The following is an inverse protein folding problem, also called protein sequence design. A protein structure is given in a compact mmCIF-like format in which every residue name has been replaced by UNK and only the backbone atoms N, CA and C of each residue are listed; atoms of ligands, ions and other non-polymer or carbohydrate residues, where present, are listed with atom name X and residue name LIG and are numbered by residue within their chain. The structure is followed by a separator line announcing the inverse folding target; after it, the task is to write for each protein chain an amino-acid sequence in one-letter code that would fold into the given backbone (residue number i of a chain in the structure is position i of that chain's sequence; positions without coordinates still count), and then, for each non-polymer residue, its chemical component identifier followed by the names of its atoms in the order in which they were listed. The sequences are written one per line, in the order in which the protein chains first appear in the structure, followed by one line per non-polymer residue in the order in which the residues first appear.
data_IF_801930367318
#
_entry.id   IF_801930367318
#
_cell.length_a   1.000
_cell.length_b   1.000
_cell.length_c   1.000
_cell.angle_alpha   90.00
_cell.angle_beta   90.00
_cell.angle_gamma   90.00
#
_symmetry.space_group_name_H-M   'P 1'
#
loop_
_entity.id
_entity.type
_entity.pdbx_description
1 polymer ?
#
# COMPACT_ATOMS: atom_id res chain seq x y z
N UNK A 1 31.21 2.20 -47.01
CA UNK A 1 31.44 2.06 -45.65
C UNK A 1 30.57 3.13 -44.75
N UNK A 2 29.83 2.11 -43.78
CA UNK A 2 29.09 3.14 -43.45
C UNK A 2 29.21 2.42 -41.88
N UNK A 3 29.84 3.11 -40.89
CA UNK A 3 29.63 2.57 -39.82
C UNK A 3 28.48 2.32 -39.09
N UNK A 4 29.00 1.03 -38.52
CA UNK A 4 27.80 0.76 -37.64
C UNK A 4 27.90 1.19 -36.24
N UNK A 5 27.21 1.61 -35.40
CA UNK A 5 26.49 2.25 -34.24
C UNK A 5 26.29 1.48 -33.13
N UNK A 6 27.67 0.79 -32.48
CA UNK A 6 27.60 -0.31 -31.16
C UNK A 6 25.92 0.43 -30.06
N UNK A 7 24.85 0.09 -30.42
CA UNK A 7 23.88 0.11 -30.05
C UNK A 7 23.98 -1.18 -28.45
N UNK A 8 24.85 -0.92 -27.65
CA UNK A 8 24.80 -2.31 -26.11
C UNK A 8 24.17 -1.30 -25.16
N UNK A 9 23.50 -0.19 -24.97
CA UNK A 9 22.97 0.58 -24.02
C UNK A 9 21.70 0.03 -23.64
N UNK A 10 20.89 -1.39 -23.03
CA UNK A 10 19.71 -1.19 -22.02
C UNK A 10 19.43 -2.53 -22.30
N UNK A 11 20.23 -3.52 -21.67
CA UNK A 11 19.62 -4.69 -21.04
C UNK A 11 19.56 -4.58 -19.74
N UNK A 12 18.99 -3.16 -19.07
CA UNK A 12 18.67 -3.07 -18.18
C UNK A 12 16.83 -4.29 -17.82
N UNK A 13 17.36 -5.21 -16.98
CA UNK A 13 16.22 -5.91 -16.25
C UNK A 13 15.47 -5.05 -15.40
N UNK A 14 14.26 -4.33 -16.19
CA UNK A 14 13.33 -3.64 -15.60
C UNK A 14 11.96 -4.60 -14.96
N UNK A 15 11.90 -3.97 -13.31
CA UNK A 15 10.90 -4.72 -13.12
C UNK A 15 9.30 -3.84 -12.70
N UNK A 16 8.11 -4.85 -13.04
CA UNK A 16 6.80 -4.43 -13.03
C UNK A 16 7.14 -3.43 -11.70
N UNK A 17 6.29 -2.17 -11.71
CA UNK A 17 6.73 -1.13 -10.49
C UNK A 17 5.52 -1.31 -9.48
N UNK A 18 3.92 -2.46 -10.33
CA UNK A 18 3.08 -3.08 -8.89
C UNK A 18 3.44 -4.42 -8.87
N UNK A 19 4.11 -5.65 -8.84
CA UNK A 19 3.95 -6.36 -9.12
C UNK A 19 5.96 -7.14 -8.85
N UNK A 20 6.42 -6.40 -9.38
CA UNK A 20 8.01 -6.80 -8.91
C UNK A 20 8.52 -7.81 -9.71
N UNK A 21 7.52 -8.07 -10.83
CA UNK A 21 8.46 -8.79 -11.66
C UNK A 21 8.71 -8.80 -12.69
N UNK A 22 9.99 -9.39 -13.37
CA UNK A 22 10.88 -9.05 -14.38
C UNK A 22 9.73 -8.70 -15.58
N UNK A 23 10.39 -7.35 -16.16
CA UNK A 23 9.82 -7.24 -17.48
C UNK A 23 10.77 -7.49 -18.39
N UNK A 24 9.95 -7.65 -19.74
CA UNK A 24 11.37 -7.34 -21.12
C UNK A 24 11.41 -6.20 -21.58
N UNK A 25 12.56 -5.73 -21.72
CA UNK A 25 12.60 -4.15 -21.98
C UNK A 25 11.77 -3.77 -23.38
N UNK A 26 10.96 -2.84 -22.83
CA UNK A 26 9.96 -1.94 -23.62
C UNK A 26 8.54 -2.08 -23.40
N UNK A 27 8.25 -3.40 -22.27
CA UNK A 27 7.31 -3.64 -22.14
C UNK A 27 6.30 -2.73 -21.83
N UNK A 28 5.00 -1.94 -22.20
CA UNK A 28 4.68 -0.95 -21.62
C UNK A 28 3.24 -1.37 -20.83
N UNK A 29 3.28 -3.26 -21.04
CA UNK A 29 2.30 -3.01 -19.65
C UNK A 29 2.77 -4.48 -18.97
N UNK A 30 2.77 -4.80 -17.41
CA UNK A 30 3.45 -5.99 -17.47
C UNK A 30 2.16 -7.22 -17.27
N UNK A 31 3.09 -8.73 -17.99
CA UNK A 31 2.18 -9.49 -18.22
C UNK A 31 1.49 -10.48 -17.29
N UNK A 32 2.14 -10.37 -15.68
CA UNK A 32 1.51 -10.95 -14.90
C UNK A 32 0.47 -9.96 -14.14
N UNK A 33 0.58 -8.52 -13.92
CA UNK A 33 -0.62 -7.90 -13.07
C UNK A 33 -1.47 -7.22 -14.57
N UNK A 34 -1.14 -6.75 -15.31
CA UNK A 34 -1.41 -5.96 -16.74
C UNK A 34 -1.21 -4.47 -16.24
N UNK A 35 -0.30 -4.06 -14.84
CA UNK A 35 -0.08 -3.17 -14.71
C UNK A 35 0.76 -2.02 -16.03
N UNK A 36 0.17 -0.43 -15.99
CA UNK A 36 0.90 -0.07 -17.24
C UNK A 36 2.35 0.63 -16.52
N UNK A 37 3.69 0.36 -17.33
CA UNK A 37 5.01 0.55 -16.80
C UNK A 37 5.24 1.64 -17.23
N UNK A 38 5.53 2.91 -16.77
CA UNK A 38 5.82 3.79 -16.65
C UNK A 38 7.80 4.18 -17.02
N UNK A 39 7.44 4.82 -18.38
CA UNK A 39 9.16 4.91 -18.68
C UNK A 39 9.74 6.04 -17.40
N UNK A 40 11.19 5.41 -16.50
CA UNK A 40 11.59 6.44 -15.41
C UNK A 40 11.91 7.75 -15.57
N UNK A 41 12.08 7.85 -16.72
CA UNK A 41 12.13 9.76 -16.72
C UNK A 41 10.55 10.39 -16.49
N UNK A 42 9.74 9.89 -16.30
CA UNK A 42 8.37 10.55 -16.02
C UNK A 42 8.63 11.23 -14.03
N UNK A 43 9.48 10.23 -13.31
CA UNK A 43 9.86 10.87 -11.95
C UNK A 43 10.21 11.79 -11.81
N UNK A 44 11.04 12.95 -12.33
CA UNK A 44 11.87 14.05 -12.16
C UNK A 44 10.68 15.10 -12.72
N UNK A 45 9.73 14.42 -13.87
CA UNK A 45 8.71 15.57 -14.29
C UNK A 45 7.75 15.57 -13.45
N UNK A 46 7.31 14.28 -12.63
CA UNK A 46 6.02 14.15 -11.45
C UNK A 46 6.16 15.56 -10.35
N UNK A 47 7.37 15.80 -9.87
CA UNK A 47 7.38 17.34 -9.24
C UNK A 47 7.60 18.62 -9.91
N UNK A 48 7.30 18.90 -11.08
CA UNK A 48 7.49 19.68 -11.47
C UNK A 48 5.83 20.01 -12.11
N UNK A 49 5.51 18.77 -12.57
CA UNK A 49 4.04 19.31 -13.02
C UNK A 49 3.03 19.17 -11.65
N UNK A 50 3.66 18.90 -10.57
CA UNK A 50 2.37 19.26 -9.72
C UNK A 50 1.73 20.23 -9.61
N UNK A 51 2.67 21.43 -9.83
CA UNK A 51 2.66 23.03 -9.65
C UNK A 51 1.91 23.66 -10.70
N UNK A 52 2.28 23.00 -11.83
CA UNK A 52 1.88 23.66 -13.48
C UNK A 52 0.48 22.81 -13.50
N UNK A 53 0.41 22.15 -12.96
CA UNK A 53 -1.03 20.99 -13.12
C UNK A 53 -2.09 21.40 -12.99
N UNK A 54 -1.94 22.25 -11.67
CA UNK A 54 -3.23 23.13 -10.99
C UNK A 54 -3.77 24.10 -12.18
N UNK A 55 -3.10 24.48 -11.98
CA UNK A 55 -3.61 26.34 -12.91
C UNK A 55 -4.25 25.54 -14.71
N UNK A 56 -3.26 24.52 -14.84
CA UNK A 56 -4.03 23.75 -16.47
C UNK A 56 -4.74 22.66 -16.28
N UNK A 57 -5.41 22.58 -15.53
CA UNK A 57 -5.93 21.60 -15.23
C UNK A 57 -7.50 22.16 -14.49
N UNK A 58 -7.31 23.18 -14.26
CA UNK A 58 -8.53 24.54 -13.91
C UNK A 58 -8.81 25.49 -15.69
N UNK A 59 -8.06 25.27 -16.12
CA UNK A 59 -8.20 25.76 -17.58
C UNK A 59 -8.82 25.05 -18.37
N UNK A 60 -7.99 23.31 -18.71
CA UNK A 60 -8.50 22.59 -19.25
C UNK A 60 -9.79 22.30 -19.14
N UNK A 61 -10.20 21.75 -17.52
CA UNK A 61 -11.67 21.75 -16.87
C UNK A 61 -12.90 22.90 -17.74
N UNK A 62 -12.24 24.17 -18.06
CA UNK A 62 -12.99 25.47 -18.31
C UNK A 62 -13.39 25.21 -19.58
N UNK A 63 -12.27 24.94 -20.49
CA UNK A 63 -12.06 24.50 -21.62
C UNK A 63 -13.06 23.49 -22.40
N UNK A 64 -12.70 22.36 -21.09
CA UNK A 64 -13.85 21.61 -21.59
C UNK A 64 -15.04 21.57 -21.53
N UNK A 65 -15.86 22.59 -20.30
CA UNK A 65 -16.89 23.27 -19.88
C UNK A 65 -17.54 23.80 -21.20
N UNK A 66 -16.10 24.70 -21.89
CA UNK A 66 -16.89 25.95 -22.77
C UNK A 66 -17.30 24.71 -24.26
N UNK A 67 -16.47 23.56 -24.34
CA UNK A 67 -16.67 22.90 -25.72
C UNK A 67 -17.87 21.96 -25.23
N UNK A 68 -18.16 21.51 -24.41
CA UNK A 68 -19.40 21.08 -24.24
C UNK A 68 -20.99 21.79 -23.87
N UNK A 69 -20.91 23.19 -23.42
CA UNK A 69 -21.74 24.05 -23.42
C UNK A 69 -21.62 24.14 -24.99
N UNK A 70 -20.53 24.44 -26.27
CA UNK A 70 -21.06 24.52 -27.64
C UNK A 70 -21.97 23.49 -28.18
N UNK A 71 -21.43 21.99 -27.58
CA UNK A 71 -21.65 21.00 -28.48
C UNK A 71 -23.08 20.19 -27.76
N UNK A 72 -23.16 21.23 -26.87
CA UNK A 72 -24.71 20.46 -26.79
C UNK A 72 -25.97 21.36 -27.21
N UNK A 73 -25.56 22.18 -28.60
CA UNK A 73 -26.76 22.59 -29.87
C UNK A 73 -26.83 21.44 -30.64
N UNK A 74 -26.13 20.41 -30.73
CA UNK A 74 -26.88 19.56 -32.17
C UNK A 74 -26.20 17.84 -31.51
N UNK A 75 -27.68 17.54 -32.07
CA UNK A 75 -27.67 15.65 -31.34
C UNK A 75 -26.57 14.74 -31.72
N UNK A 76 -25.73 15.55 -33.01
CA UNK A 76 -25.09 14.54 -33.63
C UNK A 76 -23.78 14.36 -33.12
N UNK A 77 -23.49 15.08 -32.02
CA UNK A 77 -21.84 15.08 -31.43
C UNK A 77 -22.58 14.52 -29.97
N UNK A 78 -23.16 13.79 -29.36
CA UNK A 78 -24.00 12.83 -27.90
C UNK A 78 -22.53 12.39 -27.79
N UNK A 79 -22.31 11.10 -28.52
CA UNK A 79 -21.29 9.97 -28.63
C UNK A 79 -20.28 10.81 -28.83
N UNK A 80 -19.85 11.54 -29.10
CA UNK A 80 -18.34 12.55 -29.23
C UNK A 80 -17.77 12.71 -27.49
N UNK A 81 -18.87 13.46 -27.21
CA UNK A 81 -19.29 14.39 -25.56
C UNK A 81 -19.06 13.25 -24.76
N UNK A 82 -20.01 12.09 -25.00
CA UNK A 82 -19.30 11.02 -24.12
C UNK A 82 -18.35 10.40 -24.32
N UNK A 83 -17.75 10.49 -25.03
CA UNK A 83 -16.00 9.72 -25.27
C UNK A 83 -15.25 10.63 -24.90
N UNK A 84 -15.13 11.60 -24.58
CA UNK A 84 -14.40 12.99 -24.16
C UNK A 84 -14.66 12.83 -22.58
N UNK A 85 -16.35 12.22 -21.93
CA UNK A 85 -16.33 12.39 -20.78
C UNK A 85 -15.44 11.62 -19.78
N UNK A 86 -15.59 10.33 -20.84
CA UNK A 86 -15.00 8.79 -20.63
C UNK A 86 -13.68 9.20 -20.26
N UNK A 87 -12.78 9.89 -21.64
CA UNK A 87 -11.59 9.61 -21.53
C UNK A 87 -11.21 11.11 -20.32
N UNK A 88 -11.87 11.81 -20.07
CA UNK A 88 -11.38 13.05 -18.94
C UNK A 88 -11.45 11.88 -17.87
N UNK A 89 -12.32 11.21 -17.22
CA UNK A 89 -12.12 9.95 -16.41
C UNK A 89 -11.14 10.18 -16.04
N UNK A 90 -10.84 8.62 -17.10
CA UNK A 90 -9.64 7.98 -17.03
C UNK A 90 -8.51 9.13 -16.77
N UNK A 91 -8.26 10.51 -17.53
CA UNK A 91 -7.25 10.84 -16.70
C UNK A 91 -7.13 11.52 -15.42
N UNK A 92 -8.04 11.65 -14.58
CA UNK A 92 -8.02 12.57 -13.30
C UNK A 92 -8.02 11.10 -12.54
N UNK A 93 -9.25 9.79 -12.79
CA UNK A 93 -8.59 8.76 -12.24
C UNK A 93 -6.92 7.99 -12.06
N UNK A 94 -6.51 8.69 -12.88
CA UNK A 94 -4.70 8.06 -13.44
C UNK A 94 -4.02 8.92 -12.26
N UNK A 95 -4.82 10.27 -12.29
CA UNK A 95 -4.41 11.06 -11.69
C UNK A 95 -4.21 11.38 -9.90
N UNK A 96 -5.67 10.08 -9.26
CA UNK A 96 -5.71 9.61 -8.35
C UNK A 96 -7.09 10.56 -7.93
N UNK A 97 -7.57 11.70 -8.65
CA UNK A 97 -8.55 12.18 -8.64
C UNK A 97 -10.09 11.41 -8.67
N UNK A 98 -10.24 10.47 -7.99
CA UNK A 98 -11.16 9.40 -8.35
C UNK A 98 -12.63 10.16 -8.41
N UNK A 99 -13.07 11.00 -7.45
CA UNK A 99 -14.13 11.95 -7.14
C UNK A 99 -14.36 12.72 -7.88
N UNK A 100 -13.50 13.33 -8.71
CA UNK A 100 -14.01 13.93 -10.05
C UNK A 100 -14.18 13.56 -11.28
N UNK A 101 -13.10 11.88 -11.61
CA UNK A 101 -13.67 11.33 -12.50
C UNK A 101 -14.77 10.34 -12.38
N UNK A 102 -15.23 10.02 -11.10
CA UNK A 102 -16.75 9.42 -10.99
C UNK A 102 -17.84 10.51 -11.37
N UNK A 103 -17.53 11.78 -11.08
CA UNK A 103 -18.44 12.66 -11.30
C UNK A 103 -18.42 13.56 -13.16
N UNK A 104 -17.72 12.67 -13.49
CA UNK A 104 -17.50 12.75 -15.22
C UNK A 104 -18.38 11.48 -15.77
N UNK A 105 -18.03 10.67 -15.06
CA UNK A 105 -18.92 9.75 -15.75
C UNK A 105 -20.68 9.69 -15.65
N UNK A 106 -20.65 10.42 -14.47
CA UNK A 106 -22.53 10.74 -14.07
C UNK A 106 -22.54 11.75 -14.77
N UNK A 107 -22.19 12.56 -15.23
CA UNK A 107 -21.97 13.33 -16.71
C UNK A 107 -22.61 12.94 -17.59
N UNK A 108 -21.52 11.74 -17.89
CA UNK A 108 -21.78 10.55 -19.42
C UNK A 108 -23.32 9.92 -19.09
N UNK A 109 -23.61 9.62 -18.06
CA UNK A 109 -24.81 9.18 -17.80
C UNK A 109 -25.93 9.62 -18.25
N UNK A 110 -26.07 10.90 -17.58
CA UNK A 110 -26.56 12.35 -17.72
C UNK A 110 -27.14 12.36 -19.01
N UNK A 111 -25.70 12.42 -20.45
CA UNK A 111 -26.42 12.18 -21.51
C UNK A 111 -26.64 11.19 -22.45
N UNK A 112 -26.31 10.13 -21.73
CA UNK A 112 -26.65 8.48 -22.13
C UNK A 112 -27.06 7.71 -21.20
N UNK A 113 -28.15 7.61 -20.74
CA UNK A 113 -28.67 6.94 -19.57
C UNK A 113 -28.47 5.42 -19.54
N UNK A 114 -28.66 5.34 -20.86
CA UNK A 114 -28.35 3.75 -21.58
C UNK A 114 -27.24 2.69 -21.46
N UNK A 115 -25.88 3.61 -21.68
CA UNK A 115 -25.04 3.39 -22.39
C UNK A 115 -24.58 2.36 -21.35
N UNK A 116 -24.53 1.17 -22.08
CA UNK A 116 -23.33 -0.13 -21.74
C UNK A 116 -21.77 0.16 -21.55
N UNK A 117 -21.43 1.27 -21.77
CA UNK A 117 -20.23 1.48 -22.23
C UNK A 117 -19.88 2.44 -20.82
N UNK A 118 -20.44 2.80 -20.70
CA UNK A 118 -20.23 4.49 -19.61
C UNK A 118 -20.37 3.54 -18.14
N UNK A 119 -21.62 2.49 -18.17
CA UNK A 119 -21.61 1.62 -17.06
C UNK A 119 -20.05 0.39 -16.45
N UNK A 120 -20.07 0.42 -17.48
CA UNK A 120 -18.78 -0.37 -17.56
C UNK A 120 -17.41 0.02 -17.25
N UNK A 121 -17.20 1.49 -17.78
CA UNK A 121 -16.06 2.39 -17.32
C UNK A 121 -16.49 2.92 -16.05
N UNK A 122 -17.90 3.00 -15.09
CA UNK A 122 -17.92 3.14 -13.27
C UNK A 122 -17.50 1.75 -12.78
N UNK A 123 -17.90 0.64 -13.69
CA UNK A 123 -17.63 -0.26 -12.43
C UNK A 123 -16.35 -0.28 -12.28
N UNK A 124 -15.43 -0.60 -13.27
CA UNK A 124 -14.02 -0.55 -13.26
C UNK A 124 -13.44 0.85 -12.22
N UNK A 125 -13.95 1.61 -12.61
CA UNK A 125 -13.41 3.07 -11.50
C UNK A 125 -13.86 2.58 -10.38
N UNK A 126 -14.71 2.22 -10.11
CA UNK A 126 -15.67 2.30 -8.73
C UNK A 126 -14.56 0.91 -7.79
N UNK A 127 -13.95 -0.14 -9.12
CA UNK A 127 -13.30 -0.78 -8.18
C UNK A 127 -11.65 -0.53 -8.28
N UNK A 128 -11.37 0.37 -8.84
CA UNK A 128 -9.96 1.33 -8.55
C UNK A 128 -9.83 2.07 -7.49
N UNK A 129 -11.39 2.84 -7.00
CA UNK A 129 -11.32 3.53 -6.12
C UNK A 129 -11.45 2.96 -4.88
N UNK A 130 -12.21 1.87 -4.63
CA UNK A 130 -11.96 0.98 -3.77
C UNK A 130 -10.65 0.46 -3.45
N UNK A 131 -10.25 0.10 -3.75
CA UNK A 131 -9.07 -0.42 -4.00
C UNK A 131 -7.58 0.26 -3.28
N UNK A 132 -8.02 1.86 -3.48
CA UNK A 132 -7.08 3.02 -3.19
C UNK A 132 -8.06 4.14 -1.95
N UNK A 133 -8.52 3.31 -1.51
CA UNK A 133 -9.79 4.31 -0.68
C UNK A 133 -8.95 4.95 0.38
N UNK A 134 -9.31 6.04 0.68
CA UNK A 134 -8.43 6.96 1.74
C UNK A 134 -9.39 7.47 2.21
N UNK A 135 -9.51 8.06 3.89
CA UNK A 135 -10.10 9.17 3.95
C UNK A 135 -8.88 10.74 4.49
N UNK A 136 -10.15 11.80 3.73
CA UNK A 136 -9.54 12.69 4.47
C UNK A 136 -10.26 13.39 5.25
N UNK A 137 -9.74 14.28 6.49
CA UNK A 137 -10.67 14.77 7.36
C UNK A 137 -11.58 14.22 7.82
N UNK A 138 -12.89 14.39 8.10
CA UNK A 138 -14.10 13.65 8.69
C UNK A 138 -14.70 12.53 7.78
N UNK A 139 -14.09 12.78 7.13
CA UNK A 139 -15.25 11.75 6.01
C UNK A 139 -15.12 9.87 6.39
N UNK A 140 -16.20 9.60 6.32
CA UNK A 140 -16.18 7.94 6.42
C UNK A 140 -15.88 7.52 5.12
N UNK A 141 -15.76 6.15 6.05
CA UNK A 141 -15.49 5.12 4.55
C UNK A 141 -16.87 4.71 3.70
N UNK A 142 -18.36 4.46 4.82
CA UNK A 142 -19.21 4.83 3.95
C UNK A 142 -19.35 5.60 3.07
N UNK A 143 -19.16 7.30 3.29
CA UNK A 143 -19.84 7.97 2.62
C UNK A 143 -18.87 8.04 0.65
N UNK A 144 -17.63 7.53 0.78
CA UNK A 144 -16.87 7.08 0.10
C UNK A 144 -17.62 6.02 -0.99
N UNK A 145 -17.60 4.67 -0.20
CA UNK A 145 -18.09 3.90 -1.10
C UNK A 145 -19.84 3.28 -1.43
N UNK A 146 -20.44 4.48 -0.31
CA UNK A 146 -21.82 4.01 -0.75
C UNK A 146 -22.25 4.28 -1.52
N UNK A 147 -21.58 5.19 -2.54
CA UNK A 147 -22.27 5.71 -3.99
C UNK A 147 -21.70 4.40 -5.22
N UNK A 148 -20.60 3.82 -4.80
CA UNK A 148 -19.68 2.69 -5.98
C UNK A 148 -20.56 1.38 -5.78
N UNK A 149 -21.26 1.15 -4.62
CA UNK A 149 -22.14 -0.08 -4.69
C UNK A 149 -22.93 -0.47 -5.60
N UNK A 150 -23.61 0.45 -6.10
CA UNK A 150 -24.92 -0.03 -7.29
C UNK A 150 -23.69 -0.02 -8.56
N UNK A 151 -22.83 0.26 -9.03
CA UNK A 151 -21.97 -0.21 -9.90
C UNK A 151 -20.99 -1.30 -9.65
N UNK A 152 -20.85 -1.64 -8.74
CA UNK A 152 -19.69 -3.05 -8.04
C UNK A 152 -21.31 -4.00 -8.43
N UNK A 153 -22.40 -3.95 -7.78
CA UNK A 153 -23.26 -4.67 -8.05
C UNK A 153 -23.84 -5.29 -9.56
N UNK A 154 -24.04 -4.21 -10.24
CA UNK A 154 -23.98 -4.48 -11.72
C UNK A 154 -22.96 -5.17 -12.44
N UNK A 155 -21.42 -4.97 -12.13
CA UNK A 155 -20.54 -5.69 -12.42
C UNK A 155 -20.73 -7.01 -11.99
N UNK A 156 -20.85 -7.24 -10.53
CA UNK A 156 -20.79 -8.80 -10.42
C UNK A 156 -22.15 -9.67 -10.64
N UNK A 157 -23.13 -9.01 -11.62
CA UNK A 157 -24.03 -9.66 -12.55
C UNK A 157 -23.95 -9.90 -13.57
N UNK A 158 -23.34 -8.89 -14.25
CA UNK A 158 -23.53 -9.03 -15.67
C UNK A 158 -21.58 -9.28 -16.43
N UNK A 159 -20.95 -9.87 -15.21
CA UNK A 159 -19.29 -10.23 -15.71
C UNK A 159 -19.11 -11.68 -15.94
N UNK A 160 -18.29 -11.88 -16.38
CA UNK A 160 -17.49 -13.70 -16.77
C UNK A 160 -16.95 -13.80 -15.59
N UNK A 161 -17.02 -14.88 -15.14
CA UNK A 161 -16.40 -15.76 -13.54
C UNK A 161 -15.30 -14.65 -12.96
N UNK A 162 -13.97 -14.30 -13.63
CA UNK A 162 -12.97 -13.64 -12.99
C UNK A 162 -13.47 -12.28 -12.69
N UNK A 163 -14.48 -11.77 -13.73
CA UNK A 163 -14.38 -10.64 -13.75
C UNK A 163 -15.86 -10.32 -12.17
N UNK A 164 -16.83 -11.22 -12.16
CA UNK A 164 -17.53 -10.87 -11.15
C UNK A 164 -17.04 -11.63 -10.12
N UNK A 165 -15.82 -12.42 -9.65
CA UNK A 165 -15.05 -12.64 -8.55
C UNK A 165 -14.16 -11.12 -8.38
N UNK A 166 -14.04 -10.37 -9.41
CA UNK A 166 -13.41 -9.44 -8.84
C UNK A 166 -14.28 -8.42 -8.26
N UNK A 167 -15.64 -8.40 -8.77
CA UNK A 167 -16.57 -7.60 -8.47
C UNK A 167 -16.68 -7.64 -6.96
N UNK A 168 -16.95 -9.05 -7.03
CA UNK A 168 -17.56 -9.48 -5.45
C UNK A 168 -16.60 -9.35 -4.67
N UNK A 169 -15.26 -9.18 -4.41
CA UNK A 169 -14.53 -9.10 -3.88
C UNK A 169 -14.35 -7.81 -3.12
N UNK A 170 -14.44 -6.56 -4.06
CA UNK A 170 -14.99 -5.48 -4.04
C UNK A 170 -15.97 -4.61 -3.40
N UNK A 171 -16.92 -5.73 -3.60
CA UNK A 171 -18.36 -5.24 -3.03
C UNK A 171 -17.64 -5.71 -1.57
N UNK A 172 -17.52 -7.04 -1.22
CA UNK A 172 -16.76 -7.38 0.46
C UNK A 172 -16.12 -6.58 1.19
N UNK A 173 -15.47 -6.12 0.63
CA UNK A 173 -14.22 -4.63 0.87
C UNK A 173 -14.66 -3.75 1.47
N UNK A 174 -15.63 -3.58 0.26
CA UNK A 174 -16.69 -1.95 0.54
C UNK A 174 -17.40 -2.62 2.18
N UNK A 175 -18.01 -3.46 2.37
CA UNK A 175 -18.41 -3.68 3.02
C UNK A 175 -17.65 -3.76 4.73
N UNK A 176 -16.68 -4.56 4.62
CA UNK A 176 -15.79 -4.31 5.39
C UNK A 176 -15.55 -2.93 5.97
N UNK A 177 -14.95 -2.18 4.74
CA UNK A 177 -14.39 -0.57 5.26
C UNK A 177 -15.60 -0.26 5.95
N UNK A 178 -16.82 -0.40 5.65
CA UNK A 178 -18.54 0.33 5.98
C UNK A 178 -18.21 -0.23 7.56
N UNK A 179 -17.77 -1.67 7.87
CA UNK A 179 -17.96 -2.45 9.64
C UNK A 179 -17.11 -0.91 9.97
N UNK A 180 -16.23 -0.98 9.78
CA UNK A 180 -15.04 0.34 10.54
C UNK A 180 -15.55 1.44 10.99
N UNK A 181 -16.60 1.80 10.37
CA UNK A 181 -17.88 3.17 10.53
C UNK A 181 -19.34 2.71 11.19
N UNK A 182 -19.22 1.38 11.55
CA UNK A 182 -20.15 0.79 12.93
C UNK A 182 -21.03 0.20 11.68
N UNK A 183 -21.33 0.59 10.53
CA UNK A 183 -22.14 -0.30 10.04
C UNK A 183 -22.37 -1.89 10.39
N UNK A 184 -24.00 -2.08 10.94
CA UNK A 184 -24.01 -3.54 11.28
C UNK A 184 -24.60 -4.84 10.22
N UNK A 185 -24.49 -5.79 10.31
CA UNK A 185 -25.10 -6.72 9.50
C UNK A 185 -24.96 -6.80 7.96
N UNK A 186 -23.31 -6.23 7.63
CA UNK A 186 -23.25 -6.31 6.38
C UNK A 186 -22.70 -7.70 6.14
N UNK A 187 -23.05 -8.38 4.86
CA UNK A 187 -22.63 -9.80 4.31
C UNK A 187 -21.33 -9.86 3.92
N UNK A 188 -19.96 -9.97 4.73
CA UNK A 188 -18.55 -9.72 4.44
C UNK A 188 -18.36 -11.01 3.68
N UNK A 189 -18.17 -11.85 4.71
CA UNK A 189 -17.38 -13.20 4.44
C UNK A 189 -18.38 -14.33 3.52
N UNK A 190 -19.55 -13.56 3.15
CA UNK A 190 -20.53 -14.12 1.60
C UNK A 190 -19.94 -13.69 0.92
N UNK A 191 -19.50 -12.29 0.48
CA UNK A 191 -19.01 -11.74 -0.47
C UNK A 191 -18.16 -12.52 -1.09
N UNK A 192 -16.90 -12.92 0.00
CA UNK A 192 -15.83 -13.36 -0.39
C UNK A 192 -15.61 -14.53 -0.58
N UNK A 193 -16.63 -15.06 0.08
CA UNK A 193 -16.89 -16.54 -0.39
C UNK A 193 -17.27 -16.66 -1.83
N UNK A 194 -18.25 -16.00 -2.33
CA UNK A 194 -19.04 -15.89 -3.91
C UNK A 194 -18.17 -15.63 -4.31
N UNK A 195 -16.75 -14.74 -4.15
CA UNK A 195 -15.85 -14.51 -5.00
C UNK A 195 -14.88 -15.78 -5.34
N UNK A 196 -14.61 -16.07 -4.27
CA UNK A 196 -13.73 -17.37 -4.09
C UNK A 196 -14.21 -18.78 -5.02
N UNK A 197 -15.87 -18.78 -5.18
CA UNK A 197 -16.53 -19.36 -5.48
C UNK A 197 -16.56 -19.23 -7.35
N UNK A 198 -16.40 -17.95 -7.31
CA UNK A 198 -16.62 -17.43 -9.12
C UNK A 198 -15.24 -17.95 -9.60
N UNK A 199 -13.75 -17.85 -8.82
CA UNK A 199 -12.56 -17.93 -8.98
C UNK A 199 -12.03 -18.23 -8.30
N UNK A 200 -11.69 -19.61 -7.47
CA UNK A 200 -10.71 -19.70 -6.22
C UNK A 200 -9.45 -19.03 -6.61
N UNK A 201 -9.38 -18.69 -7.18
CA UNK A 201 -7.48 -17.85 -7.21
C UNK A 201 -7.35 -16.64 -7.32
N UNK A 202 -9.15 -16.09 -6.92
CA UNK A 202 -9.04 -14.34 -7.26
C UNK A 202 -8.36 -13.76 -6.19
N UNK A 203 -7.41 -12.87 -6.46
CA UNK A 203 -6.16 -12.16 -5.52
C UNK A 203 -6.76 -11.38 -4.25
N UNK A 204 -8.23 -10.77 -4.99
CA UNK A 204 -8.51 -9.60 -4.32
C UNK A 204 -9.31 -10.60 -2.95
N UNK A 205 -10.80 -11.18 -3.55
CA UNK A 205 -11.06 -12.04 -2.68
C UNK A 205 -10.04 -12.60 -1.31
N UNK A 206 -8.69 -13.55 -1.71
CA UNK A 206 -8.05 -14.03 -0.98
C UNK A 206 -7.51 -13.00 0.44
N UNK A 207 -6.61 -11.85 -0.72
CA UNK A 207 -6.11 -10.67 0.41
C UNK A 207 -7.04 -9.89 1.08
N UNK A 208 -8.14 -9.49 0.97
CA UNK A 208 -9.08 -8.68 1.40
C UNK A 208 -9.66 -9.54 2.44
N UNK A 209 -10.45 -10.98 2.45
CA UNK A 209 -10.76 -11.50 3.77
C UNK A 209 -9.67 -12.04 4.47
N UNK A 210 -8.39 -12.13 4.28
CA UNK A 210 -7.08 -12.22 5.18
C UNK A 210 -6.77 -11.25 6.53
N UNK A 211 -7.03 -9.45 5.29
CA UNK A 211 -7.18 -8.32 6.54
C UNK A 211 -8.40 -8.32 6.59
N UNK A 212 -9.99 -8.47 6.90
CA UNK A 212 -10.93 -8.46 7.05
C UNK A 212 -10.72 -9.83 8.99
N UNK A 213 -10.15 -10.85 8.52
CA UNK A 213 -9.95 -11.98 9.18
C UNK A 213 -8.97 -11.10 10.63
N UNK A 214 -8.18 -10.41 10.15
CA UNK A 214 -7.06 -10.01 10.87
C UNK A 214 -7.90 -8.63 11.62
N UNK A 215 -8.66 -7.40 10.93
CA UNK A 215 -9.39 -6.31 11.05
C UNK A 215 -10.39 -6.74 12.24
N UNK A 216 -11.17 -8.04 12.19
CA UNK A 216 -11.96 -8.38 12.83
C UNK A 216 -11.43 -9.05 14.39
N UNK A 217 -10.75 -9.39 14.49
CA UNK A 217 -10.53 -10.24 15.88
C UNK A 217 -9.13 -9.22 16.47
N UNK A 218 -9.07 -8.12 15.97
CA UNK A 218 -8.35 -6.80 17.02
C UNK A 218 -9.26 -6.22 17.52
N UNK A 219 -10.66 -6.54 17.24
CA UNK A 219 -11.40 -5.77 17.80
C UNK A 219 -12.30 -7.06 18.65
N UNK A 220 -11.93 -7.84 19.06
CA UNK A 220 -12.72 -9.51 19.92
C UNK A 220 -11.73 -9.89 20.41
N UNK A 221 -11.85 -11.38 21.07
CA UNK A 221 -11.22 -12.08 21.81
C UNK A 221 -10.35 -13.23 20.53
N UNK A 222 -8.84 -13.02 20.47
CA UNK A 222 -8.25 -13.64 19.61
C UNK A 222 -8.33 -15.39 19.79
N UNK A 223 -9.04 -15.46 18.63
CA UNK A 223 -9.08 -16.77 17.86
C UNK A 223 -8.34 -17.23 16.93
N UNK A 224 -7.18 -18.04 17.20
CA UNK A 224 -6.27 -18.40 16.62
C UNK A 224 -6.69 -19.15 15.36
N UNK A 225 -7.70 -20.42 15.04
CA UNK A 225 -8.12 -20.66 13.94
C UNK A 225 -8.24 -19.71 12.89
N UNK A 226 -8.93 -18.64 13.08
CA UNK A 226 -9.22 -17.09 12.06
C UNK A 226 -8.06 -17.09 11.73
N UNK A 227 -7.26 -16.34 12.87
CA UNK A 227 -5.42 -15.94 12.63
C UNK A 227 -4.88 -17.19 11.39
N UNK A 228 -5.47 -18.50 11.50
CA UNK A 228 -4.30 -19.24 10.86
C UNK A 228 -5.01 -19.58 9.32
N UNK A 229 -6.25 -18.99 9.33
CA UNK A 229 -7.15 -18.74 7.94
C UNK A 229 -6.73 -17.52 7.64
N UNK A 230 -6.85 -16.81 8.08
CA UNK A 230 -6.07 -16.22 7.59
C UNK A 230 -4.71 -16.01 6.57
N UNK A 231 -3.75 -16.13 7.51
CA UNK A 231 -2.52 -16.79 6.54
C UNK A 231 -2.25 -17.71 5.51
N UNK A 232 -3.77 -18.54 5.58
CA UNK A 232 -3.91 -19.34 4.48
C UNK A 232 -4.34 -18.44 2.79
N UNK A 233 -5.04 -17.51 3.42
CA UNK A 233 -5.54 -16.88 2.16
C UNK A 233 -4.39 -15.98 1.92
N UNK A 234 -3.59 -15.11 2.94
CA UNK A 234 -2.32 -14.32 2.17
C UNK A 234 -1.59 -15.48 1.60
N UNK A 235 -1.38 -17.17 1.50
CA UNK A 235 -0.72 -17.57 0.95
C UNK A 235 -0.93 -18.21 -0.63
N UNK A 236 -2.62 -18.29 -0.40
CA UNK A 236 -2.81 -18.19 -1.41
C UNK A 236 -3.20 -16.95 -2.21
N UNK A 237 -3.31 -16.12 -2.16
CA UNK A 237 -3.23 -14.64 -2.64
C UNK A 237 -1.11 -14.70 -3.46
N UNK A 238 -0.37 -15.21 -2.84
CA UNK A 238 0.82 -14.58 -2.66
C UNK A 238 1.21 -15.52 -4.32
N UNK A 239 0.94 -16.84 -4.07
CA UNK A 239 0.95 -18.46 -5.26
C UNK A 239 0.40 -18.02 -6.46
N UNK A 240 -0.61 -16.83 -6.71
CA UNK A 240 -0.76 -16.94 -7.94
C UNK A 240 -0.13 -15.68 -8.74
N UNK A 241 0.95 -15.43 -8.15
CA UNK A 241 2.06 -14.64 -8.53
C UNK A 241 1.93 -13.13 -9.18
N UNK A 242 0.17 -12.56 -8.61
CA UNK A 242 -0.09 -11.58 -9.31
C UNK A 242 0.01 -10.47 -8.15
N UNK A 243 0.45 -9.21 -8.39
CA UNK A 243 0.02 -8.01 -7.46
C UNK A 243 0.78 -8.35 -6.44
N UNK A 244 1.98 -8.73 -6.29
CA UNK A 244 2.63 -9.28 -5.01
C UNK A 244 2.99 -8.13 -3.99
N UNK A 245 3.27 -6.92 -4.61
CA UNK A 245 3.90 -6.13 -3.95
C UNK A 245 2.49 -5.46 -2.87
N UNK A 246 1.21 -5.31 -4.13
CA UNK A 246 0.32 -5.16 -2.97
C UNK A 246 -0.41 -6.16 -1.75
N UNK A 247 -0.17 -7.14 -2.36
CA UNK A 247 -0.65 -8.39 -1.34
C UNK A 247 0.23 -8.09 0.02
N UNK A 248 1.67 -8.19 0.04
CA UNK A 248 2.49 -7.59 0.92
C UNK A 248 2.55 -6.76 1.63
N UNK A 249 1.91 -5.28 0.96
CA UNK A 249 1.66 -4.52 1.66
C UNK A 249 0.21 -3.99 2.98
N UNK A 250 -0.79 -5.09 2.02
CA UNK A 250 -1.99 -5.88 2.60
C UNK A 250 -1.53 -6.34 3.84
N UNK A 251 -0.73 -7.35 3.56
CA UNK A 251 -0.24 -8.61 4.89
C UNK A 251 0.47 -7.92 5.78
N UNK A 252 1.39 -7.15 5.84
CA UNK A 252 2.65 -6.14 6.15
C UNK A 252 1.46 -5.44 7.56
N UNK A 253 0.70 -4.29 6.59
CA UNK A 253 -0.31 -3.86 7.27
C UNK A 253 -1.06 -4.85 8.23
N UNK A 254 -1.87 -5.71 8.01
CA UNK A 254 -2.37 -6.45 8.78
C UNK A 254 -1.88 -6.91 10.10
N UNK A 255 -0.38 -7.51 9.46
CA UNK A 255 0.31 -7.93 10.78
C UNK A 255 0.93 -7.77 11.72
N UNK A 256 1.25 -5.98 11.70
CA UNK A 256 1.83 -5.25 11.88
C UNK A 256 0.57 -4.55 12.90
N UNK A 257 -0.50 -4.65 12.74
CA UNK A 257 -1.60 -4.04 13.49
C UNK A 257 -2.69 -5.19 14.56
N UNK A 258 -1.40 -5.87 14.20
CA UNK A 258 -2.80 -6.82 14.49
C UNK A 258 -1.88 -6.86 15.96
N UNK A 259 -2.72 -8.09 16.87
CA UNK A 259 -2.16 -8.55 18.67
C UNK A 259 -1.49 -9.63 18.75
N UNK A 260 -1.17 -10.42 17.18
CA UNK A 260 -0.34 -11.60 17.43
C UNK A 260 1.08 -11.44 17.28
N UNK A 261 1.67 -11.91 18.35
CA UNK A 261 3.36 -11.91 18.20
C UNK A 261 3.55 -12.47 16.89
N UNK A 262 3.06 -13.86 16.94
CA UNK A 262 3.59 -14.36 15.75
C UNK A 262 3.55 -14.10 14.37
N UNK A 263 2.29 -13.11 13.70
CA UNK A 263 2.17 -12.23 12.92
C UNK A 263 3.22 -10.91 12.43
N UNK A 264 3.52 -10.56 13.97
CA UNK A 264 4.69 -9.43 13.96
C UNK A 264 5.86 -9.83 13.55
N UNK A 265 5.93 -11.28 14.32
CA UNK A 265 7.63 -11.68 13.47
C UNK A 265 7.39 -12.33 12.03
N UNK A 266 5.83 -12.64 11.43
CA UNK A 266 5.82 -12.90 9.68
C UNK A 266 6.06 -11.50 9.48
N UNK A 267 5.98 -10.39 10.05
CA UNK A 267 6.25 -9.25 9.39
C UNK A 267 7.58 -9.25 8.95
N UNK A 268 8.36 -9.17 9.78
CA UNK A 268 9.35 -9.40 9.75
C UNK A 268 10.42 -9.53 8.69
N UNK A 269 9.67 -11.37 8.35
CA UNK A 269 10.05 -12.46 7.50
C UNK A 269 9.63 -12.11 6.05
N UNK A 270 8.66 -11.26 6.19
CA UNK A 270 8.09 -10.49 4.69
C UNK A 270 9.22 -9.58 4.10
N UNK A 271 9.37 -8.63 4.83
CA UNK A 271 10.50 -7.33 5.01
C UNK A 271 11.91 -8.09 4.79
N UNK A 272 11.83 -8.99 4.96
CA UNK A 272 13.66 -9.85 4.63
C UNK A 272 13.38 -9.80 3.37
N UNK A 273 12.66 -10.58 3.03
CA UNK A 273 11.94 -11.56 1.27
C UNK A 273 12.27 -10.16 0.56
N UNK A 274 11.40 -9.23 0.89
CA UNK A 274 11.44 -8.44 -0.11
C UNK A 274 13.07 -7.57 -0.11
N UNK A 275 13.38 -7.64 0.99
CA UNK A 275 14.80 -7.31 0.91
C UNK A 275 15.63 -7.85 0.11
N UNK A 276 15.47 -9.74 0.18
CA UNK A 276 16.27 -10.27 -0.86
C UNK A 276 15.90 -10.12 -2.09
N UNK A 277 14.90 -9.68 -2.60
CA UNK A 277 14.41 -9.78 -4.17
C UNK A 277 14.79 -8.55 -4.48
N UNK A 278 15.47 -7.41 -3.79
CA UNK A 278 15.65 -6.73 -4.38
C UNK A 278 14.31 -5.34 -4.60
N UNK A 279 13.71 -5.38 -4.07
CA UNK A 279 12.13 -5.07 -4.48
C UNK A 279 12.22 -3.77 -3.85
N UNK A 280 11.64 -2.44 -4.19
CA UNK A 280 11.15 -1.06 -3.17
C UNK A 280 10.30 -1.54 -2.17
N UNK A 281 10.44 -0.90 -1.00
CA UNK A 281 9.54 -1.08 -0.03
C UNK A 281 8.78 0.11 0.50
N UNK A 282 9.09 1.39 -0.55
CA UNK A 282 8.59 3.12 0.29
C UNK A 282 7.14 2.67 1.07
N UNK A 283 5.97 2.01 0.26
CA UNK A 283 4.51 2.66 0.72
C UNK A 283 4.31 1.85 2.04
N UNK A 284 4.95 1.69 2.95
CA UNK A 284 5.30 1.02 4.28
C UNK A 284 6.28 1.23 5.05
N UNK A 285 7.11 1.68 5.07
CA UNK A 285 8.44 1.51 5.17
C UNK A 285 8.34 1.94 7.03
N UNK A 286 7.91 3.96 6.93
CA UNK A 286 7.37 3.94 8.36
C UNK A 286 6.32 3.41 9.24
N UNK A 287 5.28 2.49 8.84
CA UNK A 287 4.86 1.86 9.55
C UNK A 287 5.68 0.42 9.96
N UNK A 288 6.34 0.32 8.96
CA UNK A 288 7.28 -1.23 9.42
C UNK A 288 8.57 -1.13 10.46
N UNK A 289 8.97 0.60 10.43
CA UNK A 289 10.08 0.67 11.11
C UNK A 289 9.65 0.82 12.30
N UNK A 290 8.57 1.95 12.72
CA UNK A 290 7.97 1.63 13.98
C UNK A 290 7.54 0.78 14.61
N UNK A 291 7.30 -0.80 13.90
CA UNK A 291 6.95 -1.74 14.63
C UNK A 291 8.46 -2.91 14.80
N UNK A 292 9.17 -2.76 14.08
CA UNK A 292 10.65 -2.66 14.38
C UNK A 292 11.59 -1.57 15.72
N UNK A 293 11.41 -0.64 15.65
CA UNK A 293 11.18 0.31 16.95
C UNK A 293 11.10 -0.24 17.98
N UNK A 294 9.68 -0.37 18.07
CA UNK A 294 8.91 -0.86 19.00
C UNK A 294 9.80 -2.19 19.44
N UNK A 295 9.69 -3.32 19.00
CA UNK A 295 10.22 -4.44 19.09
C UNK A 295 11.53 -4.17 19.64
N UNK A 296 12.77 -3.46 19.71
CA UNK A 296 13.57 -2.64 19.96
C UNK A 296 13.99 -2.28 21.30
N UNK A 297 12.83 -1.17 21.51
CA UNK A 297 12.89 -0.47 22.42
C UNK A 297 11.64 -0.24 23.36
N UNK A 298 10.92 -0.99 23.19
CA UNK A 298 9.72 -1.59 23.38
C UNK A 298 9.67 -1.95 24.77
N UNK A 299 8.70 -1.32 26.01
CA UNK A 299 9.10 -2.18 27.47
C UNK A 299 7.59 -2.92 27.79
N UNK A 300 8.31 -3.69 28.94
CA UNK A 300 6.80 -4.70 29.76
C UNK A 300 6.43 -5.88 28.75
N UNK A 301 5.92 -7.06 29.24
CA UNK A 301 5.46 -8.66 28.97
C UNK A 301 5.39 -8.57 27.24
N UNK A 302 4.64 -7.44 26.90
CA UNK A 302 4.30 -7.54 25.43
C UNK A 302 5.71 -7.57 24.52
N UNK A 303 6.45 -6.36 24.83
CA UNK A 303 7.80 -6.49 24.22
C UNK A 303 8.95 -7.56 24.30
N UNK A 304 8.78 -7.87 25.74
CA UNK A 304 9.81 -9.09 25.57
C UNK A 304 9.29 -9.90 25.22
N UNK A 305 8.14 -10.75 25.05
CA UNK A 305 7.41 -11.71 24.30
C UNK A 305 7.87 -11.34 22.93
N UNK A 306 7.91 -10.58 22.41
CA UNK A 306 8.33 -10.11 20.58
C UNK A 306 9.51 -10.51 20.78
N UNK A 307 10.20 -10.02 21.84
CA UNK A 307 12.00 -10.15 21.27
C UNK A 307 12.05 -11.53 21.53
N UNK A 308 11.57 -12.30 22.38
CA UNK A 308 12.46 -13.92 22.13
C UNK A 308 11.69 -14.74 21.16
N UNK A 309 10.07 -14.43 20.64
CA UNK A 309 10.03 -14.86 19.83
C UNK A 309 10.90 -14.86 18.20
N UNK A 310 10.95 -12.88 17.95
CA UNK A 310 11.99 -12.56 17.04
C UNK A 310 13.12 -13.42 17.12
N UNK A 311 13.86 -13.29 18.42
CA UNK A 311 15.44 -14.25 18.76
C UNK A 311 15.28 -15.36 18.13
N UNK A 312 14.11 -16.34 18.37
CA UNK A 312 14.18 -17.91 17.88
C UNK A 312 14.10 -17.84 16.30
N UNK A 313 14.12 -16.97 15.50
CA UNK A 313 13.71 -16.86 14.05
C UNK A 313 15.28 -16.17 13.26
N UNK A 314 15.62 -15.28 14.24
CA UNK A 314 16.51 -14.08 13.78
C UNK A 314 17.56 -13.85 14.80
N UNK A 315 18.85 -13.11 14.20
CA UNK A 315 19.92 -13.00 15.18
C UNK A 315 19.72 -11.19 14.99
N UNK A 316 20.41 -10.54 16.32
CA UNK A 316 19.95 -9.07 16.33
C UNK A 316 21.19 -8.24 14.77
N UNK A 317 22.24 -9.40 14.46
CA UNK A 317 22.58 -8.45 13.26
C UNK A 317 21.44 -8.54 12.02
N UNK A 318 20.81 -9.52 11.90
CA UNK A 318 19.81 -9.83 10.72
C UNK A 318 18.86 -8.71 11.00
N UNK A 319 18.14 -8.47 12.09
CA UNK A 319 17.37 -7.44 12.37
C UNK A 319 18.10 -5.85 12.16
N UNK A 320 18.80 -5.70 12.68
CA UNK A 320 19.72 -4.37 12.08
C UNK A 320 20.06 -4.20 10.60
N UNK A 321 20.66 -5.40 10.07
CA UNK A 321 20.39 -5.00 8.72
C UNK A 321 19.14 -4.69 7.85
N UNK A 322 18.23 -5.36 8.40
CA UNK A 322 16.75 -5.33 7.94
C UNK A 322 15.71 -3.87 8.52
N UNK A 323 16.37 -3.45 9.30
CA UNK A 323 16.40 -2.25 9.93
C UNK A 323 16.69 -0.97 9.18
N UNK A 324 18.60 -0.85 9.22
CA UNK A 324 18.74 -0.46 8.22
C UNK A 324 18.47 -0.04 6.76
N UNK A 325 18.44 -1.20 6.10
CA UNK A 325 17.59 -1.39 4.88
C UNK A 325 15.95 -0.29 4.69
N UNK A 326 15.30 -0.41 5.64
CA UNK A 326 13.79 0.15 5.95
C UNK A 326 14.19 1.70 5.92
N UNK A 327 15.15 2.35 6.64
CA UNK A 327 15.58 3.13 6.85
C UNK A 327 15.87 3.61 5.21
N UNK A 328 16.75 3.15 4.99
CA UNK A 328 16.85 3.52 3.76
C UNK A 328 16.58 3.83 2.46
N UNK A 329 15.32 2.91 2.41
CA UNK A 329 14.13 2.63 1.27
C UNK A 329 13.15 3.92 1.65
N UNK A 330 13.25 5.11 2.68
CA UNK A 330 12.71 6.75 2.97
C UNK A 330 13.45 7.59 1.85
N UNK A 331 12.12 8.61 1.53
CA UNK A 331 12.15 9.40 1.20
C UNK A 331 13.00 10.46 1.92
N UNK A 332 13.12 10.44 3.27
CA UNK A 332 13.39 11.63 3.75
C UNK A 332 14.36 10.81 4.67
N UNK A 333 15.59 11.29 4.30
CA UNK A 333 16.59 10.77 4.90
C UNK A 333 17.14 11.76 6.43
N UNK A 334 16.46 11.88 6.96
CA UNK A 334 16.52 12.12 8.52
C UNK A 334 16.15 11.84 9.53
N UNK A 335 17.00 11.10 9.87
CA UNK A 335 16.45 9.76 11.10
C UNK A 335 15.83 10.70 12.51
N UNK A 336 14.62 10.27 12.94
CA UNK A 336 14.06 10.46 13.96
C UNK A 336 15.17 10.68 15.43
N UNK A 337 14.93 11.03 16.27
CA UNK A 337 15.74 10.41 17.55
C UNK A 337 15.34 9.78 18.46
N UNK A 338 14.30 8.77 18.17
CA UNK A 338 13.99 7.52 18.54
C UNK A 338 14.19 6.29 17.54
N UNK A 339 14.58 6.94 16.01
CA UNK A 339 15.23 5.77 15.03
C UNK A 339 16.73 5.81 15.66
N UNK A 340 17.31 7.27 16.08
CA UNK A 340 18.60 6.68 16.08
C UNK A 340 18.74 6.17 18.04
N UNK A 341 18.07 6.42 18.52
CA UNK A 341 17.96 5.87 19.77
C UNK A 341 17.97 3.94 19.93
N UNK A 342 16.67 3.43 18.87
CA UNK A 342 16.44 2.34 18.06
C UNK A 342 17.97 1.61 17.38
N UNK A 343 18.58 2.36 16.48
CA UNK A 343 19.97 1.80 16.05
C UNK A 343 20.85 1.86 17.13
N UNK A 344 21.06 2.88 18.29
CA UNK A 344 22.00 2.74 19.00
C UNK A 344 21.82 1.52 20.21
N UNK A 345 20.85 1.03 19.98
CA UNK A 345 20.21 -0.21 20.97
C UNK A 345 20.60 -1.66 20.29
N UNK A 346 20.30 -1.75 18.74
CA UNK A 346 20.65 -2.70 17.80
C UNK A 346 21.75 -2.98 18.19
N UNK A 347 23.42 -1.80 17.76
CA UNK A 347 24.24 -1.66 17.77
C UNK A 347 24.73 -2.01 18.50
N UNK A 348 24.04 -1.99 20.30
CA UNK A 348 24.51 -2.37 21.79
C UNK A 348 24.52 -4.10 21.59
N UNK A 349 23.38 -4.71 21.31
CA UNK A 349 22.88 -5.89 20.95
C UNK A 349 23.35 -6.57 20.20
N UNK A 350 23.90 -6.23 19.10
CA UNK A 350 25.24 -6.88 17.97
C UNK A 350 26.07 -6.85 18.40
N UNK A 351 26.97 -6.40 19.52
CA UNK A 351 28.15 -6.68 20.79
C UNK A 351 28.80 -5.65 20.00
N UNK A 352 28.63 -4.61 19.68
CA UNK A 352 29.54 -3.47 19.40
C UNK A 352 29.30 -2.34 20.44
N UNK A 353 29.24 -2.75 22.07
CA UNK A 353 29.31 -1.79 22.99
C UNK A 353 29.98 0.04 22.75
N UNK A 354 31.14 0.12 22.31
CA UNK A 354 31.82 1.18 22.29
C UNK A 354 31.48 1.77 20.99
N UNK A 355 31.12 1.47 20.12
CA UNK A 355 29.97 2.37 18.64
C UNK A 355 28.84 2.61 19.31
N UNK A 356 27.78 1.74 20.12
CA UNK A 356 26.61 2.07 20.70
C UNK A 356 27.00 3.47 21.96
N UNK A 357 27.62 3.39 22.35
CA UNK A 357 28.47 4.28 23.69
C UNK A 357 28.20 5.64 22.45
N UNK A 358 29.10 5.62 21.57
CA UNK A 358 29.13 7.00 20.83
C UNK A 358 28.27 7.48 20.74
N UNK A 359 27.49 6.23 19.77
CA UNK A 359 25.97 6.90 19.13
C UNK A 359 24.94 7.28 20.50
N UNK A 360 24.84 7.05 21.83
CA UNK A 360 24.23 7.09 22.86
C UNK A 360 24.77 8.40 23.10
N UNK A 361 25.85 9.04 23.41
CA UNK A 361 26.64 10.39 23.68
C UNK A 361 26.08 11.35 22.95
N UNK A 362 26.34 10.90 21.55
CA UNK A 362 25.62 11.69 20.71
C UNK A 362 23.95 12.52 20.56
N UNK A 363 23.55 11.37 20.61
CA UNK A 363 21.37 11.62 21.42
C UNK A 363 21.67 12.32 22.13
N UNK A 364 22.27 11.91 23.86
CA UNK A 364 22.22 12.75 24.66
C UNK A 364 23.01 14.33 24.59
N UNK A 365 23.34 14.68 23.80
CA UNK A 365 24.03 15.61 23.84
C UNK A 365 23.15 16.39 22.21
N UNK A 366 22.40 16.19 21.75
CA UNK A 366 21.54 16.31 20.93
C UNK A 366 20.01 16.65 21.82
N UNK A 367 20.05 16.06 22.79
CA UNK A 367 18.54 15.79 23.61
C UNK A 367 18.44 17.29 24.32
N UNK A 368 16.89 17.73 23.40
CA UNK A 368 16.79 18.79 24.42
C UNK A 368 15.56 18.25 25.66
N UNK A 369 15.53 19.23 26.50
CA UNK A 369 14.77 19.00 28.05
C UNK A 369 13.45 18.57 27.35
N UNK A 370 13.37 17.36 28.32
CA UNK A 370 11.44 16.50 27.72
C UNK A 370 11.88 15.91 26.22
N UNK A 371 12.80 15.08 26.50
CA UNK A 371 13.25 14.12 25.18
C UNK A 371 13.06 13.16 25.59
N UNK A 372 11.62 11.70 25.30
CA UNK A 372 11.26 10.63 25.79
C UNK A 372 12.12 9.41 26.38
N UNK A 373 13.24 9.58 26.16
CA UNK A 373 13.62 8.59 26.11
C UNK A 373 15.52 9.12 27.04
N UNK A 374 15.18 10.39 27.85
CA UNK A 374 16.65 10.83 28.45
C UNK A 374 17.38 10.20 30.10
N UNK A 375 16.05 9.49 30.02
CA UNK A 375 16.48 8.32 31.13
C UNK A 375 17.06 7.47 30.75
N UNK A 376 16.42 6.61 29.83
CA UNK A 376 17.15 5.62 29.33
C UNK A 376 18.64 5.39 28.50
N UNK A 377 18.52 7.01 28.26
CA UNK A 377 20.23 7.39 27.39
C UNK A 377 21.12 7.30 28.07
N UNK A 378 21.05 8.21 29.61
CA UNK A 378 21.85 8.51 30.73
C UNK A 378 22.11 7.16 30.99
N UNK A 379 21.23 6.30 31.63
CA UNK A 379 21.45 5.02 32.28
C UNK A 379 22.03 3.67 30.96
N UNK A 380 22.35 4.32 29.83
CA UNK A 380 22.68 3.53 28.65
C UNK A 380 24.11 3.73 28.72
N UNK A 381 24.33 4.84 29.07
CA UNK A 381 26.10 5.59 28.79
C UNK A 381 26.60 5.15 30.28
N UNK A 382 26.06 5.40 31.23
CA UNK A 382 26.51 5.35 32.60
C UNK A 382 27.26 3.91 32.54
N UNK A 383 25.77 2.64 31.71
CA UNK A 383 26.28 1.20 32.43
C UNK A 383 27.08 0.73 30.81
N UNK A 384 27.36 1.33 30.16
CA UNK A 384 28.55 0.86 29.13
C UNK A 384 29.87 1.95 29.17
N UNK A 385 29.86 2.95 30.05
CA UNK A 385 31.09 3.56 30.26
C UNK A 385 31.94 2.45 31.14
N UNK A 386 31.22 2.20 32.24
CA UNK A 386 31.90 1.51 33.15
C UNK A 386 32.28 0.00 32.59
N UNK A 387 31.84 -0.33 31.27
CA UNK A 387 31.86 -1.59 30.42
C UNK A 387 33.60 -1.52 29.90
N UNK A 388 33.48 -0.52 29.10
CA UNK A 388 34.37 -0.14 27.90
C UNK A 388 36.04 0.44 28.72
N UNK A 389 35.77 1.12 30.26
CA UNK A 389 37.01 1.42 30.81
C UNK A 389 37.31 -0.28 31.70
N UNK A 390 36.91 -0.83 31.71
CA UNK A 390 36.93 -2.34 32.18
C UNK A 390 38.21 -3.56 31.39
N UNK A 391 38.26 -3.14 30.68
CA UNK A 391 38.40 -4.17 29.71
C UNK A 391 39.90 -3.02 28.75
#
# INVERSE_FOLDING_TARGET
MSPVGDDLSAARNSHCVACLEPLRAGAQRCPHCQAPQRPQRWQVIGNVLKWVGGVTALLSLFLVAQQVNNVLSTWTDRQESVAALIMASDLQASAGDYAGAWGLLEQALTLEPGSTRVQAHRVDLAMLWVRNVSRTGDQTFSEIVNPLLPSLYLGAVRSGSSERADALAHIGWSNALRARDGVRRLAIDEQFDAALVADPDNVFAHTWQATWLYMRENNVDYDKPRIDLARTHFKAALASGQRRQWIRSMQLSSYINSYDTAAEIEAIAVVASIKAEGSSFLAHAATFEQALTNLVVGHGDRAANLREAALNRFTWNEILEIYNWVLSERPDTDTDAQERYALARLTELTGEPAKALTMYRSLLADASEGYTFSRELADAVARLDGTVDGN
#
